data_IF_086682322419
#
_entry.id   IF_086682322419
#
_cell.length_a   1.000
_cell.length_b   1.000
_cell.length_c   1.000
_cell.angle_alpha   90.00
_cell.angle_beta   90.00
_cell.angle_gamma   90.00
#
_symmetry.space_group_name_H-M   'P 1'
#
loop_
_entity.id
_entity.type
_entity.pdbx_description
1 polymer ?
#
# COMPACT_ATOMS: atom_id res chain seq x y z
N UNK A 1 7.57 -9.27 32.32
CA UNK A 1 8.07 -8.39 30.82
C UNK A 1 8.58 -7.60 31.39
N UNK A 2 9.56 -6.99 30.82
CA UNK A 2 9.81 -5.67 30.55
C UNK A 2 9.32 -4.69 29.66
N UNK A 3 8.80 -3.87 30.20
CA UNK A 3 8.17 -2.64 28.79
C UNK A 3 9.42 -2.40 28.04
N UNK A 4 8.93 -2.12 26.66
CA UNK A 4 10.06 -1.47 26.52
C UNK A 4 9.59 0.01 25.97
N UNK A 5 9.94 0.80 26.30
CA UNK A 5 9.83 1.90 26.23
C UNK A 5 10.01 3.32 25.28
N UNK A 6 9.61 4.21 24.25
CA UNK A 6 9.81 4.95 23.09
C UNK A 6 10.45 5.96 24.07
N UNK A 7 11.56 6.32 23.12
CA UNK A 7 12.82 6.87 23.20
C UNK A 7 12.37 8.49 23.03
N UNK A 8 11.35 8.75 23.01
CA UNK A 8 11.05 10.33 22.49
C UNK A 8 9.68 10.71 23.70
N UNK A 9 8.73 9.82 23.77
CA UNK A 9 7.70 9.99 24.87
C UNK A 9 7.65 9.09 25.94
N UNK A 10 8.21 8.16 26.21
CA UNK A 10 8.54 7.27 27.12
C UNK A 10 7.27 6.36 27.57
N UNK A 11 6.37 6.29 26.30
CA UNK A 11 5.27 5.63 26.45
C UNK A 11 5.51 4.03 25.98
N UNK A 12 4.88 2.91 26.48
CA UNK A 12 5.34 1.59 26.08
C UNK A 12 4.81 1.54 24.59
N UNK A 13 5.98 0.79 24.01
CA UNK A 13 5.96 0.66 22.49
C UNK A 13 5.59 -0.88 22.34
N UNK A 14 5.24 -1.17 20.95
CA UNK A 14 5.39 -2.71 20.51
C UNK A 14 6.74 -3.20 20.25
N UNK A 15 7.18 -4.15 21.06
CA UNK A 15 8.62 -4.86 21.38
C UNK A 15 9.05 -5.49 19.89
N UNK A 16 8.09 -5.72 19.33
CA UNK A 16 8.40 -6.44 17.53
C UNK A 16 8.66 -5.29 16.68
N UNK A 17 8.20 -4.25 17.04
CA UNK A 17 8.18 -3.54 15.78
C UNK A 17 8.70 -2.49 16.08
N UNK A 18 9.39 -1.76 17.02
CA UNK A 18 9.47 -0.30 18.34
C UNK A 18 8.64 0.80 17.49
N UNK A 19 7.40 0.36 17.30
CA UNK A 19 6.21 1.30 16.77
C UNK A 19 6.11 1.87 18.23
N UNK A 20 5.70 3.52 18.30
CA UNK A 20 5.61 4.52 18.56
C UNK A 20 3.91 5.05 18.14
N UNK A 21 2.64 4.47 18.03
CA UNK A 21 1.63 5.41 17.94
C UNK A 21 1.87 6.84 17.92
N UNK A 22 1.90 7.53 19.12
CA UNK A 22 1.76 8.45 19.41
C UNK A 22 2.90 9.47 18.82
N UNK A 23 4.02 9.17 18.52
CA UNK A 23 5.50 9.63 18.32
C UNK A 23 5.48 9.72 16.78
N UNK A 24 5.10 8.68 16.36
CA UNK A 24 4.84 8.38 14.67
C UNK A 24 3.58 9.12 14.22
N UNK A 25 2.44 9.25 14.63
CA UNK A 25 1.41 9.89 14.17
C UNK A 25 2.05 11.62 14.18
N UNK A 26 2.70 12.10 14.97
CA UNK A 26 3.17 13.26 15.09
C UNK A 26 4.03 13.69 14.10
N UNK A 27 5.01 12.82 13.75
CA UNK A 27 6.21 12.57 12.67
C UNK A 27 5.17 12.96 11.47
N UNK A 28 4.32 11.70 11.38
CA UNK A 28 3.11 12.04 9.94
C UNK A 28 2.73 13.53 9.88
N UNK A 29 1.92 13.95 10.89
CA UNK A 29 1.39 14.87 11.34
C UNK A 29 2.25 16.59 10.35
N UNK A 30 3.44 16.14 11.23
CA UNK A 30 4.78 17.40 10.61
C UNK A 30 4.40 17.57 9.01
N UNK A 31 4.27 16.29 8.11
CA UNK A 31 4.69 16.19 6.77
C UNK A 31 3.36 16.41 6.00
N UNK A 32 2.17 16.51 6.91
CA UNK A 32 0.86 16.61 5.70
C UNK A 32 0.78 17.90 5.12
N UNK A 33 1.51 18.85 5.32
CA UNK A 33 1.28 20.18 4.15
C UNK A 33 2.47 19.38 3.35
N UNK A 34 3.21 18.61 2.92
CA UNK A 34 4.06 18.44 2.13
C UNK A 34 3.52 17.54 0.87
N UNK A 35 2.98 17.36 0.57
CA UNK A 35 1.92 16.47 -0.55
C UNK A 35 0.36 16.83 -0.20
N UNK A 36 -0.52 16.49 -1.21
CA UNK A 36 -1.51 16.06 -1.63
C UNK A 36 -1.84 15.48 -3.11
N UNK A 37 -3.12 14.48 -2.59
CA UNK A 37 -3.44 13.87 -3.75
C UNK A 37 -4.18 14.47 -4.99
N UNK A 38 -4.23 15.86 -4.29
CA UNK A 38 -5.41 16.56 -5.36
C UNK A 38 -7.07 15.94 -5.22
N UNK A 39 -7.51 14.92 -4.25
CA UNK A 39 -8.79 14.66 -3.74
C UNK A 39 -8.38 14.38 -2.08
N UNK A 40 -9.59 15.27 -1.81
CA UNK A 40 -9.51 14.94 -0.22
C UNK A 40 -10.36 14.30 0.37
N UNK A 41 -10.64 13.09 -0.02
CA UNK A 41 -11.60 11.92 0.52
C UNK A 41 -10.24 10.89 0.70
N UNK A 42 -9.10 10.89 -0.37
CA UNK A 42 -8.11 10.17 -0.15
C UNK A 42 -7.09 10.59 0.88
N UNK A 43 -7.01 11.75 0.54
CA UNK A 43 -5.73 12.53 1.25
C UNK A 43 -6.41 12.39 3.07
N UNK A 44 -7.83 12.34 3.35
CA UNK A 44 -8.40 12.21 4.32
C UNK A 44 -8.03 10.77 5.19
N UNK A 45 -8.42 9.76 4.21
CA UNK A 45 -8.32 8.32 3.96
C UNK A 45 -6.51 8.30 4.65
N UNK A 46 -6.08 8.86 4.05
CA UNK A 46 -4.51 8.32 4.19
C UNK A 46 -3.88 8.73 5.51
N UNK A 47 -4.09 9.61 6.18
CA UNK A 47 -3.79 10.69 7.09
C UNK A 47 -4.38 10.13 7.99
N UNK A 48 -5.65 10.03 7.94
CA UNK A 48 -6.18 8.99 9.68
C UNK A 48 -5.32 7.26 9.47
N UNK A 49 -5.19 7.22 8.36
CA UNK A 49 -4.82 5.56 8.28
C UNK A 49 -3.19 6.00 9.00
N UNK A 50 -2.31 6.98 9.19
CA UNK A 50 -0.97 7.36 9.20
C UNK A 50 -0.98 7.39 11.04
N UNK A 51 -1.91 8.79 11.18
CA UNK A 51 -2.39 8.68 12.66
C UNK A 51 -2.47 7.59 14.10
N UNK A 52 -3.54 6.92 12.85
CA UNK A 52 -4.15 5.79 13.87
C UNK A 52 -3.29 4.33 13.87
N UNK A 53 -2.48 4.31 13.31
CA UNK A 53 -1.65 3.26 13.10
C UNK A 53 -0.62 2.95 14.55
N UNK A 54 -1.21 1.60 14.39
CA UNK A 54 -0.59 0.68 15.81
C UNK A 54 0.95 0.13 15.10
N UNK A 55 1.11 0.04 13.87
CA UNK A 55 2.32 -0.69 13.34
C UNK A 55 2.36 -0.03 12.29
N UNK A 56 3.70 -0.17 11.60
CA UNK A 56 4.19 0.07 10.03
C UNK A 56 3.00 -0.08 8.82
N UNK A 57 2.50 -1.55 9.35
CA UNK A 57 1.99 -2.10 7.76
C UNK A 57 0.32 -1.23 7.70
N UNK A 58 -0.25 -0.74 9.13
CA UNK A 58 -1.30 -0.27 8.95
C UNK A 58 -1.45 1.07 8.45
N UNK A 59 -0.36 1.76 7.78
CA UNK A 59 -0.01 3.13 7.28
C UNK A 59 0.13 3.28 6.06
N UNK A 60 -0.90 3.50 5.32
CA UNK A 60 -1.07 3.92 3.70
C UNK A 60 -0.19 5.17 3.58
N UNK A 61 0.56 5.04 2.28
CA UNK A 61 2.03 5.97 1.62
C UNK A 61 0.68 6.88 0.38
N UNK A 62 0.73 8.11 0.19
CA UNK A 62 1.09 9.00 -0.55
C UNK A 62 2.37 8.37 -1.34
N UNK A 63 2.18 8.10 -2.39
CA UNK A 63 3.44 8.14 -3.63
C UNK A 63 3.02 8.40 -4.76
N UNK A 64 4.26 9.94 -4.80
CA UNK A 64 4.07 10.56 -6.47
C UNK A 64 4.79 9.54 -7.00
N UNK A 65 4.09 9.80 -8.41
CA UNK A 65 4.26 8.92 -9.59
C UNK A 65 5.38 8.69 -10.12
N UNK A 66 6.45 9.88 -10.38
CA UNK A 66 7.96 10.01 -10.32
C UNK A 66 8.49 8.93 -9.33
N UNK A 67 8.16 7.83 -8.78
CA UNK A 67 9.10 7.50 -7.96
C UNK A 67 9.10 6.15 -8.56
N UNK A 68 8.19 6.03 -9.28
CA UNK A 68 8.26 4.08 -9.80
C UNK A 68 8.64 4.37 -11.34
N UNK A 69 9.96 3.39 -11.48
CA UNK A 69 10.24 3.34 -13.03
C UNK A 69 9.50 1.90 -13.55
N UNK A 70 8.54 2.52 -14.54
CA UNK A 70 7.48 1.28 -15.32
C UNK A 70 8.51 0.59 -16.16
N UNK A 71 8.62 -0.56 -15.55
CA UNK A 71 9.19 -1.66 -16.42
C UNK A 71 8.14 -2.39 -17.90
N UNK A 72 6.74 -3.09 -17.19
CA UNK A 72 5.67 -3.28 -18.12
C UNK A 72 4.34 -2.92 -17.91
N UNK A 73 3.46 -2.57 -18.91
CA UNK A 73 2.17 -2.40 -18.88
C UNK A 73 2.03 -3.96 -19.42
N UNK A 74 0.65 -4.67 -17.93
CA UNK A 74 0.50 -5.83 -18.88
C UNK A 74 -0.68 -6.08 -19.48
N UNK A 75 -0.12 -6.23 -20.65
CA UNK A 75 -1.41 -5.98 -22.00
C UNK A 75 -3.15 -6.41 -21.68
N UNK A 76 -2.92 -7.34 -20.91
CA UNK A 76 -4.48 -7.42 -20.28
C UNK A 76 -4.59 -6.97 -18.95
N UNK A 77 -4.53 -6.05 -18.43
CA UNK A 77 -5.04 -5.40 -17.34
C UNK A 77 -4.65 -4.19 -17.29
N UNK A 78 -5.42 -3.19 -16.70
CA UNK A 78 -4.68 -1.69 -16.43
C UNK A 78 -3.93 -1.90 -15.25
N UNK A 79 -2.88 -2.84 -15.19
CA UNK A 79 -2.23 -2.80 -14.21
C UNK A 79 -0.70 -2.67 -14.57
N UNK A 80 0.43 -2.06 -13.97
CA UNK A 80 1.58 -2.25 -14.46
C UNK A 80 2.47 -2.82 -13.43
N UNK A 81 3.70 -3.17 -13.58
CA UNK A 81 4.50 -3.59 -12.95
C UNK A 81 5.32 -2.51 -12.63
N UNK A 82 5.80 -1.69 -12.00
CA UNK A 82 6.89 -0.98 -11.90
C UNK A 82 7.93 -1.62 -10.29
N UNK A 83 8.66 -0.90 -10.29
CA UNK A 83 9.92 -0.49 -9.30
C UNK A 83 9.95 0.64 -8.72
N UNK A 84 9.64 0.14 -6.84
CA UNK A 84 9.85 1.44 -6.17
C UNK A 84 11.10 1.58 -5.42
N UNK A 85 11.59 2.49 -6.32
CA UNK A 85 13.11 2.72 -5.51
C UNK A 85 13.26 2.98 -4.22
N UNK A 86 12.51 3.52 -3.16
CA UNK A 86 12.25 4.13 -1.90
C UNK A 86 11.59 3.06 -1.26
N UNK A 87 10.87 2.34 -1.43
CA UNK A 87 10.05 1.09 -1.19
C UNK A 87 9.10 1.62 -0.21
N UNK A 88 8.51 0.47 1.11
CA UNK A 88 7.53 0.87 1.66
C UNK A 88 8.31 0.84 2.87
N UNK A 89 7.33 2.04 3.96
CA UNK A 89 7.81 2.40 5.17
C UNK A 89 8.04 1.03 6.15
N UNK A 90 9.36 1.35 6.91
CA UNK A 90 9.43 0.19 8.40
C UNK A 90 9.49 0.64 9.18
N UNK A 91 10.32 2.15 9.95
CA UNK A 91 9.97 2.65 11.16
C UNK A 91 10.63 4.17 11.12
N UNK A 92 10.62 4.87 11.81
CA UNK A 92 11.14 5.97 12.24
C UNK A 92 12.07 5.67 12.82
N UNK A 93 13.39 6.47 11.74
CA UNK A 93 14.59 6.56 12.64
C UNK A 93 14.94 8.25 13.52
N UNK A 94 15.16 7.75 14.77
CA UNK A 94 15.33 9.09 15.73
C UNK A 94 16.07 9.88 15.48
N UNK A 95 17.62 8.96 15.41
CA UNK A 95 18.98 9.72 15.05
C UNK A 95 19.02 10.41 13.46
N UNK A 96 18.40 9.72 12.82
CA UNK A 96 18.23 10.33 11.34
C UNK A 96 17.54 11.51 10.99
N UNK A 97 16.32 11.79 11.97
CA UNK A 97 15.45 12.01 11.93
C UNK A 97 14.37 11.96 10.22
N UNK A 98 14.06 10.57 9.76
CA UNK A 98 13.90 10.27 8.97
C UNK A 98 13.19 8.53 8.51
N UNK A 99 12.15 8.48 7.95
CA UNK A 99 11.72 7.34 7.90
C UNK A 99 12.68 6.67 7.33
N UNK A 100 12.76 5.19 7.57
CA UNK A 100 13.53 3.70 7.13
C UNK A 100 12.65 3.40 5.97
N UNK A 101 12.96 3.02 5.21
CA UNK A 101 12.00 2.38 4.15
C UNK A 101 13.01 0.69 3.55
N UNK A 102 11.76 0.52 2.92
CA UNK A 102 12.28 -1.39 2.83
C UNK A 102 13.46 -1.10 1.49
N UNK A 103 13.58 0.26 0.95
CA UNK A 103 14.49 0.27 -0.28
C UNK A 103 13.48 -0.08 -1.70
N UNK A 104 14.73 -0.64 -2.78
CA UNK A 104 14.14 -0.92 -3.68
C UNK A 104 13.33 -1.76 -4.41
N UNK A 105 12.10 -2.27 -5.02
CA UNK A 105 10.91 -3.17 -4.34
C UNK A 105 10.06 -2.96 -5.79
N UNK A 106 9.65 -4.11 -6.25
CA UNK A 106 8.94 -4.44 -7.39
C UNK A 106 7.65 -4.40 -7.10
N UNK A 107 6.53 -3.41 -7.20
CA UNK A 107 5.16 -3.14 -6.94
C UNK A 107 4.04 -3.95 -7.74
N UNK A 108 2.86 -3.68 -8.15
CA UNK A 108 1.67 -3.78 -8.80
C UNK A 108 1.10 -2.27 -8.86
N UNK A 109 0.90 -1.21 -9.90
CA UNK A 109 -0.08 -0.49 -10.13
C UNK A 109 -1.15 -0.30 -10.48
N UNK A 110 -2.52 -0.75 -9.37
CA UNK A 110 -4.23 -1.23 -10.09
C UNK A 110 -4.80 0.24 -9.89
N UNK A 111 -4.83 0.45 -11.43
CA UNK A 111 -5.76 1.50 -11.81
C UNK A 111 -6.87 1.77 -12.16
N UNK A 112 -7.60 0.32 -12.14
CA UNK A 112 -9.22 0.20 -12.08
C UNK A 112 -10.32 0.48 -10.96
N UNK A 113 -9.60 1.29 -10.43
CA UNK A 113 -10.62 1.76 -8.90
C UNK A 113 -11.43 3.15 -9.57
N UNK A 114 -11.97 3.19 -10.92
CA UNK A 114 -12.10 3.77 -11.31
C UNK A 114 -13.96 4.52 -11.16
N UNK A 115 -13.84 5.00 -9.78
CA UNK A 115 -15.01 5.70 -9.66
C UNK A 115 -14.44 6.48 -8.23
N UNK A 116 -14.34 7.34 -8.55
CA UNK A 116 -13.58 7.94 -6.90
C UNK A 116 -14.54 8.00 -5.79
N UNK A 117 -15.63 7.30 -5.58
CA UNK A 117 -16.36 7.10 -4.17
C UNK A 117 -16.16 5.99 -3.78
N UNK A 118 -15.59 5.00 -4.23
CA UNK A 118 -14.95 3.31 -3.83
C UNK A 118 -13.72 2.98 -2.90
N UNK A 119 -12.92 4.14 -3.75
CA UNK A 119 -11.66 3.35 -3.00
C UNK A 119 -11.27 3.61 -1.78
N UNK A 120 -11.57 4.28 -0.85
CA UNK A 120 -10.98 4.15 0.28
C UNK A 120 -12.20 3.24 1.13
N UNK A 121 -13.12 2.86 0.93
CA UNK A 121 -14.21 1.63 1.87
C UNK A 121 -13.77 0.18 1.01
N UNK A 122 -13.22 0.19 -0.23
CA UNK A 122 -12.99 -0.79 -0.54
C UNK A 122 -11.26 -1.41 0.15
N UNK A 123 -10.60 -0.32 0.30
CA UNK A 123 -8.98 -0.62 0.83
C UNK A 123 -9.77 -1.00 2.15
N UNK A 124 -10.13 -0.14 2.89
CA UNK A 124 -10.62 -0.46 4.47
C UNK A 124 -11.29 -2.23 4.51
N UNK A 125 -12.18 -2.78 3.60
CA UNK A 125 -12.47 -4.42 3.44
C UNK A 125 -11.67 -4.99 3.39
N UNK A 126 -10.41 -4.81 2.64
CA UNK A 126 -9.17 -5.72 2.55
C UNK A 126 -8.37 -5.79 3.67
N UNK A 127 -7.99 -4.53 3.63
CA UNK A 127 -7.42 -4.46 5.67
C UNK A 127 -8.21 -5.00 6.85
N UNK A 128 -9.33 -5.04 6.82
CA UNK A 128 -10.33 -6.35 7.42
C UNK A 128 -10.31 -7.18 7.13
N UNK A 129 -10.08 -7.69 6.11
CA UNK A 129 -9.96 -9.27 5.40
C UNK A 129 -8.50 -9.78 5.84
N UNK A 130 -7.75 -8.92 5.81
CA UNK A 130 -5.74 -8.99 6.19
C UNK A 130 -6.15 -9.20 7.74
N UNK A 131 -6.46 -8.50 8.76
CA UNK A 131 -6.55 -8.61 9.56
C UNK A 131 -7.11 -9.57 10.44
N UNK A 132 -7.37 -10.20 9.83
CA UNK A 132 -8.66 -11.92 10.01
C UNK A 132 -8.02 -13.41 9.37
N UNK A 133 -6.51 -13.14 8.97
CA UNK A 133 -5.94 -14.06 7.92
C UNK A 133 -4.60 -14.88 9.19
N UNK A 134 -4.71 -16.02 9.37
CA UNK A 134 -3.88 -16.71 9.93
C UNK A 134 -3.09 -17.76 9.24
N UNK A 135 -1.63 -17.92 8.67
CA UNK A 135 -0.79 -16.02 9.35
C UNK A 135 -1.24 -15.49 9.24
N UNK A 136 -1.20 -14.02 9.09
CA UNK A 136 -0.86 -12.56 8.82
C UNK A 136 -0.58 -12.83 7.18
N UNK A 137 -1.16 -12.45 6.38
CA UNK A 137 -0.44 -12.32 5.01
C UNK A 137 0.19 -10.86 5.00
N UNK A 138 1.24 -11.45 3.71
CA UNK A 138 2.26 -10.27 3.91
C UNK A 138 1.50 -9.74 3.01
N UNK A 139 1.60 -7.73 3.45
CA UNK A 139 1.39 -6.71 3.36
C UNK A 139 0.58 -6.23 1.97
N UNK A 140 -0.23 -6.43 1.54
CA UNK A 140 -1.21 -6.56 0.51
C UNK A 140 -0.69 -5.49 -0.22
N UNK A 141 -1.12 -4.04 0.63
CA UNK A 141 -1.33 -2.56 -0.16
C UNK A 141 -0.57 -1.84 0.66
N UNK A 142 0.26 -0.68 0.38
CA UNK A 142 0.96 -0.15 0.30
C UNK A 142 0.62 1.41 0.61
N UNK A 143 -0.03 1.57 -0.63
CA UNK A 143 -0.80 3.02 -0.49
C UNK A 143 -1.01 4.03 -2.16
N UNK A 144 -1.27 4.74 -2.37
CA UNK A 144 -1.85 5.19 -3.64
C UNK A 144 -0.92 6.19 -4.21
N UNK A 145 -0.83 6.09 -5.33
CA UNK A 145 -0.14 7.23 -6.17
C UNK A 145 -1.24 7.79 -7.58
N UNK A 146 -0.86 8.68 -7.94
CA UNK A 146 -1.71 9.26 -9.59
C UNK A 146 -0.71 9.33 -10.40
N UNK A 147 -1.46 9.24 -11.67
CA UNK A 147 -0.43 9.65 -13.07
C UNK A 147 -0.56 10.71 -13.32
N UNK A 148 0.41 11.34 -13.70
CA UNK A 148 0.35 12.85 -13.95
C UNK A 148 0.02 13.08 -15.25
N UNK A 149 -0.23 12.76 -16.21
CA UNK A 149 -0.67 12.42 -17.67
C UNK A 149 -2.11 12.19 -17.40
N UNK A 150 -2.34 10.82 -17.18
CA UNK A 150 -3.65 10.93 -17.48
C UNK A 150 -5.04 11.19 -15.97
N UNK A 151 -4.06 11.65 -15.01
CA UNK A 151 -5.09 12.01 -13.95
C UNK A 151 -5.38 10.94 -13.19
N UNK A 152 -5.46 9.59 -13.47
CA UNK A 152 -5.85 8.32 -12.91
C UNK A 152 -4.99 8.23 -11.75
N UNK A 153 -5.69 7.37 -10.35
CA UNK A 153 -5.17 6.97 -9.42
C UNK A 153 -4.90 5.34 -9.95
N UNK A 154 -4.18 4.99 -8.87
CA UNK A 154 -3.34 3.50 -8.67
C UNK A 154 -2.93 3.34 -6.91
N UNK A 155 -4.01 1.88 -6.96
CA UNK A 155 -3.06 1.39 -5.59
C UNK A 155 -1.95 0.86 -5.78
N UNK A 156 -1.20 0.96 -4.85
CA UNK A 156 0.11 0.42 -5.06
C UNK A 156 0.18 -0.77 -4.24
N UNK A 157 0.20 -1.87 -4.84
CA UNK A 157 -0.41 -3.41 -4.18
C UNK A 157 0.80 -4.40 -4.18
N UNK A 158 1.34 -4.89 -3.53
CA UNK A 158 2.64 -6.05 -3.24
C UNK A 158 2.57 -6.66 -4.41
N UNK A 159 3.88 -7.16 -5.07
CA UNK A 159 4.07 -8.10 -6.24
C UNK A 159 4.34 -9.58 -5.50
N UNK A 160 3.83 -10.21 -5.83
CA UNK A 160 3.39 -11.98 -5.54
C UNK A 160 4.14 -12.61 -6.84
N UNK A 161 5.27 -12.94 -6.57
CA UNK A 161 6.08 -13.89 -7.70
C UNK A 161 5.05 -14.94 -7.93
N UNK A 162 4.43 -15.72 -7.23
CA UNK A 162 3.48 -16.67 -7.21
C UNK A 162 2.13 -16.49 -6.76
N UNK A 163 1.03 -17.69 -6.93
CA UNK A 163 -0.31 -17.29 -5.74
C UNK A 163 -0.28 -18.38 -5.03
N UNK A 164 -0.44 -18.30 -3.57
CA UNK A 164 0.00 -18.94 -2.47
C UNK A 164 -0.98 -19.92 -2.73
N UNK A 165 -2.25 -20.16 -3.70
CA UNK A 165 -3.53 -20.92 -3.69
C UNK A 165 -3.26 -22.04 -5.09
N UNK A 166 -2.85 -21.26 -6.04
CA UNK A 166 -2.84 -22.22 -7.36
C UNK A 166 -1.27 -22.35 -7.63
N UNK A 167 -0.27 -21.70 -7.27
CA UNK A 167 1.26 -22.05 -7.85
C UNK A 167 1.52 -21.48 -9.23
N UNK A 168 1.15 -20.59 -9.71
CA UNK A 168 1.25 -19.93 -11.02
C UNK A 168 1.65 -18.84 -10.86
N UNK A 169 2.73 -18.11 -11.52
CA UNK A 169 3.42 -16.80 -11.63
C UNK A 169 2.75 -15.86 -11.98
N UNK A 170 2.74 -14.82 -11.24
CA UNK A 170 2.58 -13.71 -11.39
C UNK A 170 1.12 -13.19 -11.10
N UNK A 171 0.53 -13.30 -9.61
CA UNK A 171 -0.37 -12.53 -9.73
C UNK A 171 -0.95 -12.32 -8.05
N UNK A 172 -0.91 -10.96 -7.55
CA UNK A 172 -2.11 -10.70 -6.18
C UNK A 172 -3.26 -11.47 -6.18
N UNK A 173 -3.42 -12.08 -4.88
CA UNK A 173 -4.73 -13.34 -4.51
C UNK A 173 -5.88 -12.93 -5.28
N UNK A 174 -6.20 -11.68 -5.29
CA UNK A 174 -7.47 -11.36 -6.21
C UNK A 174 -6.90 -11.86 -7.68
N UNK A 175 -6.05 -12.23 -7.91
CA UNK A 175 -6.43 -11.98 -9.41
C UNK A 175 -5.61 -13.19 -10.19
N UNK A 176 -5.50 -14.12 -9.74
CA UNK A 176 -4.61 -15.40 -9.76
C UNK A 176 -5.30 -15.77 -10.72
N UNK A 177 -5.24 -16.19 -11.95
CA UNK A 177 -5.95 -17.05 -12.94
C UNK A 177 -6.79 -18.04 -13.05
N UNK A 178 -5.34 -19.41 -12.51
CA UNK A 178 -5.98 -20.29 -11.90
C UNK A 178 -6.87 -19.90 -10.93
N UNK A 179 -7.07 -19.40 -10.20
CA UNK A 179 -8.10 -19.31 -9.05
C UNK A 179 -9.61 -18.55 -9.77
N UNK A 180 -9.63 -17.82 -10.64
CA UNK A 180 -10.17 -16.84 -11.23
C UNK A 180 -10.74 -16.88 -12.48
N UNK A 181 -10.51 -18.13 -12.85
CA UNK A 181 -10.36 -18.19 -14.59
C UNK A 181 -11.65 -17.64 -15.34
N UNK A 182 -12.93 -17.58 -14.64
CA UNK A 182 -14.26 -17.14 -15.49
C UNK A 182 -14.22 -15.96 -14.72
N UNK A 183 -13.83 -14.82 -14.37
CA UNK A 183 -13.77 -13.25 -14.05
C UNK A 183 -13.09 -12.79 -15.15
N UNK A 184 -12.00 -13.45 -15.74
CA UNK A 184 -10.93 -13.64 -16.90
C UNK A 184 -11.89 -13.77 -18.13
N UNK A 185 -12.67 -14.59 -17.88
CA UNK A 185 -12.96 -15.11 -19.33
C UNK A 185 -13.97 -13.61 -19.43
N UNK A 186 -14.75 -13.28 -18.66
CA UNK A 186 -16.09 -12.32 -18.59
C UNK A 186 -15.22 -11.40 -18.86
N UNK A 187 -14.17 -10.65 -18.56
CA UNK A 187 -13.21 -9.54 -18.74
C UNK A 187 -13.30 -9.90 -19.92
N UNK A 188 -12.58 -10.71 -20.68
CA UNK A 188 -12.22 -10.71 -22.20
C UNK A 188 -13.09 -9.95 -23.42
N UNK A 189 -14.31 -10.75 -23.05
CA UNK A 189 -15.58 -10.88 -24.15
C UNK A 189 -15.27 -8.59 -23.97
N UNK A 190 -15.21 -7.86 -22.76
CA UNK A 190 -15.43 -6.89 -22.79
C UNK A 190 -14.27 -5.98 -23.48
N UNK A 191 -13.00 -6.37 -23.69
CA UNK A 191 -11.80 -5.89 -24.03
C UNK A 191 -11.45 -6.24 -25.91
N UNK A 192 -12.68 -6.79 -26.41
CA UNK A 192 -12.88 -7.00 -28.23
C UNK A 192 -13.29 -5.74 -28.61
N UNK A 193 -13.59 -4.96 -28.14
CA UNK A 193 -14.60 -3.69 -29.14
C UNK A 193 -13.41 -2.33 -29.43
#
# INVERSE_FOLDING_TARGET
>A
MTSILCEECEQGIDATTGWCTPCNAKHFENNFSNWTSENAEIDEFIRNSQINAIRHECVFEWVDYSKFTLLRRVEFSRNNKAYWEEGHLLRWDLKANKWVRNGGQWVKLVTNYSAEKHLCPRILKLESEFSKSNPPLKRLIYGITRNPETKEYAVIESLMDQCPSCGQEWMSPRWCRGCNTDLFKSERSNWTS
#
